data_IF_206720692130
#
_entry.id   IF_206720692130
#
_cell.length_a   1.000
_cell.length_b   1.000
_cell.length_c   1.000
_cell.angle_alpha   90.00
_cell.angle_beta   90.00
_cell.angle_gamma   90.00
#
_symmetry.space_group_name_H-M   'P 1'
#
loop_
_entity.id
_entity.type
_entity.pdbx_description
1 polymer ?
#
# COMPACT_ATOMS: atom_id res chain seq x y z
N UNK A 1 -20.34 12.36 2.65
CA UNK A 1 -19.96 12.96 3.63
C UNK A 1 -18.77 14.24 3.48
N UNK A 2 -19.13 15.00 4.63
CA UNK A 2 -18.64 16.13 4.77
C UNK A 2 -17.19 16.31 5.06
N UNK A 3 -16.19 16.62 3.97
CA UNK A 3 -14.92 16.46 4.29
C UNK A 3 -14.53 16.96 5.87
N UNK A 4 -14.51 15.79 7.08
CA UNK A 4 -13.62 16.66 8.22
C UNK A 4 -12.19 16.54 7.69
N UNK A 5 -11.73 17.72 7.72
CA UNK A 5 -9.94 18.26 7.40
C UNK A 5 -9.34 17.01 8.35
N UNK A 6 -8.92 15.74 8.10
CA UNK A 6 -8.37 14.38 8.64
C UNK A 6 -6.68 15.28 8.90
N UNK A 7 -6.82 15.21 10.45
CA UNK A 7 -5.58 15.48 11.14
C UNK A 7 -4.87 14.48 10.65
N UNK A 8 -3.80 15.12 10.06
CA UNK A 8 -2.16 14.61 9.68
C UNK A 8 -1.88 13.76 11.50
N UNK A 9 -1.98 14.54 12.38
CA UNK A 9 -1.49 13.85 13.24
C UNK A 9 -2.14 12.30 13.36
N UNK A 10 -3.74 12.04 13.78
CA UNK A 10 -4.04 11.31 13.99
C UNK A 10 -3.61 9.99 12.27
N UNK A 11 -3.56 10.72 11.23
CA UNK A 11 -3.20 9.66 10.41
C UNK A 11 -1.97 8.97 10.59
N UNK A 12 -0.88 9.51 11.09
CA UNK A 12 0.28 9.17 11.27
C UNK A 12 0.32 8.29 12.63
N UNK A 13 -0.59 8.15 13.47
CA UNK A 13 -0.77 7.66 15.29
C UNK A 13 -1.47 6.45 14.49
N UNK A 14 -1.90 6.14 13.10
CA UNK A 14 -3.09 5.31 13.53
C UNK A 14 -2.18 4.23 12.32
N UNK A 15 -1.75 4.77 11.47
CA UNK A 15 -0.33 4.25 10.82
C UNK A 15 0.58 3.59 11.32
N UNK A 16 1.10 4.06 12.39
CA UNK A 16 2.12 3.58 13.27
C UNK A 16 1.74 2.57 14.38
N UNK A 17 0.64 2.64 14.97
CA UNK A 17 0.00 1.85 15.46
C UNK A 17 -0.28 0.57 14.66
N UNK A 18 -0.66 0.53 13.70
CA UNK A 18 -0.56 -0.49 12.67
C UNK A 18 0.52 -1.12 12.27
N UNK A 19 1.47 -0.40 12.28
CA UNK A 19 3.15 -0.95 12.00
C UNK A 19 3.45 -1.78 13.33
N UNK A 20 2.98 -0.73 14.21
CA UNK A 20 3.48 -1.60 15.50
C UNK A 20 2.12 -3.13 15.73
N UNK A 21 1.67 -3.33 15.21
CA UNK A 21 0.70 -4.46 15.58
C UNK A 21 1.03 -5.56 14.27
N UNK A 22 1.33 -5.38 13.41
CA UNK A 22 1.92 -6.10 11.66
C UNK A 22 3.86 -6.53 12.40
N UNK A 23 4.26 -5.53 12.73
CA UNK A 23 5.61 -6.04 13.71
C UNK A 23 5.86 -6.84 14.80
N UNK A 24 4.78 -6.45 15.35
CA UNK A 24 4.26 -7.91 16.71
C UNK A 24 4.02 -9.18 16.06
N UNK A 25 3.75 -9.58 14.90
CA UNK A 25 3.50 -11.07 14.08
C UNK A 25 4.29 -11.58 13.19
N UNK A 26 5.14 -10.33 12.77
CA UNK A 26 6.41 -10.28 11.98
C UNK A 26 7.17 -9.66 11.82
N UNK A 27 8.25 -9.89 12.89
CA UNK A 27 9.68 -8.43 13.28
C UNK A 27 10.42 -8.27 12.16
N UNK A 28 10.46 -9.29 11.36
CA UNK A 28 11.80 -9.15 10.17
C UNK A 28 11.21 -8.69 9.02
N UNK A 29 9.93 -8.07 8.56
CA UNK A 29 9.17 -8.03 7.34
C UNK A 29 10.09 -6.66 7.26
N UNK A 30 10.02 -5.23 8.29
CA UNK A 30 10.06 -4.44 8.17
C UNK A 30 12.07 -3.90 7.93
N UNK A 31 12.35 -4.89 8.58
CA UNK A 31 14.20 -4.63 8.60
C UNK A 31 14.31 -5.07 6.56
N UNK A 32 13.37 -6.31 6.51
CA UNK A 32 14.13 -6.78 4.92
C UNK A 32 13.74 -6.10 3.74
N UNK A 33 12.35 -5.48 4.07
CA UNK A 33 11.95 -4.14 3.19
C UNK A 33 12.62 -3.11 3.17
N UNK A 34 13.03 -2.44 4.34
CA UNK A 34 13.84 -1.36 4.00
C UNK A 34 14.90 -1.50 3.35
N UNK A 35 15.87 -2.72 3.73
CA UNK A 35 17.24 -2.83 2.95
C UNK A 35 16.98 -3.13 1.43
N UNK A 36 15.68 -3.70 0.71
CA UNK A 36 15.02 -3.79 -0.57
C UNK A 36 14.66 -2.07 -0.84
N UNK A 37 13.79 -1.64 -0.30
CA UNK A 37 13.69 -0.63 -0.73
C UNK A 37 14.86 0.38 -1.18
N UNK A 38 15.82 0.72 -0.11
CA UNK A 38 16.99 1.24 -0.19
C UNK A 38 17.99 0.94 -1.66
N UNK A 39 18.05 -0.23 -2.12
CA UNK A 39 18.44 -0.96 -3.13
C UNK A 39 17.95 -0.99 -4.45
N UNK A 40 16.36 -1.28 -4.31
CA UNK A 40 15.54 -0.72 -5.25
C UNK A 40 15.44 0.69 -5.79
N UNK A 41 15.68 1.88 -4.66
CA UNK A 41 15.75 3.01 -5.47
C UNK A 41 17.21 3.38 -5.70
N UNK A 42 18.56 2.90 -5.49
CA UNK A 42 19.52 2.98 -5.52
C UNK A 42 20.15 2.46 -7.00
N UNK A 43 19.18 1.53 -7.59
CA UNK A 43 19.27 0.72 -8.72
C UNK A 43 19.47 1.60 -9.78
N UNK A 44 18.37 2.47 -9.80
CA UNK A 44 18.18 3.47 -11.48
C UNK A 44 19.68 4.69 -11.34
N UNK A 45 20.26 5.11 -10.37
CA UNK A 45 21.08 6.31 -10.81
C UNK A 45 22.42 5.22 -10.76
N UNK A 46 22.66 3.84 -10.15
CA UNK A 46 23.72 3.31 -10.68
C UNK A 46 23.89 3.31 -12.30
N UNK A 47 23.12 2.56 -12.89
CA UNK A 47 22.97 2.54 -14.40
C UNK A 47 22.94 4.42 -14.84
N UNK A 48 22.54 5.31 -14.84
CA UNK A 48 22.73 6.70 -14.89
C UNK A 48 24.02 7.22 -14.74
N UNK A 49 24.49 6.96 -13.67
CA UNK A 49 25.85 6.62 -14.02
C UNK A 49 27.22 6.54 -14.55
N UNK A 50 27.23 5.48 -14.30
CA UNK A 50 27.70 4.67 -15.65
C UNK A 50 27.86 5.13 -17.28
N UNK A 51 26.50 5.25 -17.42
CA UNK A 51 25.99 5.65 -18.60
C UNK A 51 26.89 7.22 -19.03
N UNK A 52 27.01 7.71 -18.04
CA UNK A 52 27.55 8.89 -18.01
C UNK A 52 28.89 9.28 -18.35
N UNK A 53 29.30 8.48 -17.73
CA UNK A 53 31.35 7.98 -17.83
C UNK A 53 31.24 7.26 -19.25
N UNK A 54 30.42 6.47 -19.43
CA UNK A 54 30.74 5.94 -20.98
C UNK A 54 30.69 6.95 -22.18
N UNK A 55 29.14 7.80 -22.41
CA UNK A 55 29.15 9.16 -23.09
C UNK A 55 30.10 9.88 -22.89
N UNK A 56 31.06 10.20 -21.48
CA UNK A 56 32.03 11.38 -21.44
C UNK A 56 33.23 10.84 -22.30
N UNK A 57 33.39 9.43 -21.94
CA UNK A 57 35.06 9.32 -22.68
C UNK A 57 34.69 8.70 -24.25
N UNK A 58 33.10 8.29 -25.16
CA UNK A 58 32.99 8.00 -25.99
C UNK A 58 33.20 9.69 -26.89
N UNK A 59 32.66 10.49 -26.06
CA UNK A 59 32.48 12.29 -27.05
C UNK A 59 33.75 12.93 -26.84
N UNK A 60 34.26 12.52 -25.57
CA UNK A 60 35.73 13.52 -25.60
C UNK A 60 37.39 13.08 -25.78
N UNK A 61 37.26 11.77 -25.18
CA UNK A 61 38.43 11.35 -24.69
C UNK A 61 39.03 10.50 -25.71
N UNK A 62 37.93 9.28 -26.34
CA UNK A 62 37.86 8.71 -27.21
C UNK A 62 39.18 7.37 -27.34
N UNK A 63 39.77 7.30 -25.92
CA UNK A 63 40.40 6.19 -25.16
C UNK A 63 39.91 4.46 -25.41
N UNK A 64 39.98 4.35 -26.28
CA UNK A 64 39.29 2.72 -26.36
C UNK A 64 39.74 1.79 -25.13
N UNK A 65 40.61 1.72 -24.21
CA UNK A 65 40.86 0.93 -22.81
C UNK A 65 40.08 1.33 -21.78
N UNK A 66 39.85 2.64 -21.98
CA UNK A 66 38.98 3.07 -20.89
C UNK A 66 37.67 3.21 -20.90
N UNK A 67 37.30 3.41 -22.02
CA UNK A 67 35.57 3.00 -22.52
C UNK A 67 35.08 1.81 -22.36
N UNK A 68 36.38 0.52 -22.28
CA UNK A 68 35.69 -0.42 -22.30
C UNK A 68 35.94 -1.29 -21.22
N UNK A 69 36.79 -0.11 -20.05
CA UNK A 69 36.40 -0.31 -18.57
C UNK A 69 35.51 0.13 -18.08
N UNK A 70 34.96 1.37 -18.38
CA UNK A 70 33.35 1.70 -18.11
C UNK A 70 32.11 0.98 -18.36
N UNK A 71 32.67 -0.07 -19.80
CA UNK A 71 31.38 -0.41 -19.89
C UNK A 71 31.52 -1.90 -19.46
N UNK A 72 33.03 -2.38 -19.00
CA UNK A 72 33.00 -3.68 -18.41
C UNK A 72 32.24 -3.57 -16.56
N UNK A 73 32.66 -2.58 -16.31
CA UNK A 73 32.15 -1.93 -14.94
C UNK A 73 31.16 -1.51 -14.58
N UNK A 74 30.54 -1.33 -15.63
CA UNK A 74 29.13 -0.69 -15.90
C UNK A 74 28.03 -2.21 -16.18
N UNK A 75 28.27 -2.86 -16.61
CA UNK A 75 27.83 -3.91 -16.92
C UNK A 75 27.70 -5.06 -15.59
N UNK A 76 29.05 -5.04 -15.09
CA UNK A 76 28.88 -6.14 -14.19
C UNK A 76 28.62 -5.07 -12.37
N UNK A 77 28.61 -3.85 -12.47
CA UNK A 77 28.12 -3.20 -11.40
C UNK A 77 26.69 -3.39 -11.51
N UNK A 78 25.61 -2.92 -13.03
CA UNK A 78 24.01 -3.14 -12.34
C UNK A 78 23.71 -4.38 -12.44
N UNK A 79 24.84 -5.35 -12.66
CA UNK A 79 23.98 -6.80 -13.19
C UNK A 79 24.23 -6.95 -11.84
N UNK A 80 25.38 -6.95 -10.74
CA UNK A 80 25.28 -7.29 -9.67
C UNK A 80 24.36 -6.34 -8.58
N UNK A 81 23.94 -5.16 -9.06
CA UNK A 81 22.79 -4.53 -8.07
C UNK A 81 21.24 -5.19 -8.68
N UNK A 82 21.38 -5.75 -9.96
CA UNK A 82 20.01 -6.10 -10.22
C UNK A 82 19.94 -7.85 -9.38
N UNK A 83 21.11 -8.24 -9.53
CA UNK A 83 20.55 -9.81 -8.89
C UNK A 83 20.11 -9.61 -7.38
N UNK A 84 20.82 -9.04 -6.56
CA UNK A 84 20.88 -8.78 -5.40
C UNK A 84 19.70 -7.78 -5.43
N UNK A 85 19.02 -6.88 -6.05
CA UNK A 85 17.70 -6.37 -6.01
C UNK A 85 16.49 -7.48 -6.42
N UNK A 86 16.77 -8.15 -6.74
CA UNK A 86 15.57 -9.69 -7.15
C UNK A 86 15.70 -10.56 -6.01
N UNK A 87 16.87 -11.10 -5.55
CA UNK A 87 17.25 -11.95 -4.34
C UNK A 87 16.65 -10.72 -2.89
N UNK A 88 16.60 -9.75 -3.19
CA UNK A 88 15.60 -8.98 -2.19
C UNK A 88 14.53 -8.75 -2.54
N UNK A 89 13.80 -8.45 -3.27
CA UNK A 89 12.42 -8.51 -3.73
C UNK A 89 11.91 -9.99 -3.49
N UNK A 90 12.43 -10.87 -3.84
CA UNK A 90 12.13 -12.36 -3.96
C UNK A 90 11.93 -12.67 -2.36
N UNK A 91 12.72 -12.32 -1.24
CA UNK A 91 12.62 -12.31 -0.20
C UNK A 91 11.53 -11.30 0.93
N UNK A 92 11.56 -10.02 0.21
CA UNK A 92 10.63 -9.26 1.23
C UNK A 92 8.76 -9.42 0.44
N UNK A 93 8.96 -10.22 -0.50
CA UNK A 93 7.25 -10.57 -0.77
C UNK A 93 7.18 -11.62 -0.12
N UNK A 94 7.82 -12.96 0.43
CA UNK A 94 7.99 -13.74 0.53
C UNK A 94 7.94 -13.53 2.30
N UNK A 95 8.08 -12.61 3.02
CA UNK A 95 7.87 -12.27 4.29
C UNK A 95 6.69 -11.43 4.25
N UNK A 96 6.18 -10.91 2.81
CA UNK A 96 4.65 -10.02 2.37
C UNK A 96 3.60 -11.17 2.95
N UNK A 97 3.87 -12.34 1.97
CA UNK A 97 2.94 -13.28 2.13
C UNK A 97 2.58 -14.08 3.54
N UNK A 98 4.13 -13.93 4.08
CA UNK A 98 4.07 -14.54 5.82
C UNK A 98 3.12 -13.65 6.27
N UNK A 99 3.44 -12.43 6.73
CA UNK A 99 2.72 -11.35 7.21
C UNK A 99 1.57 -11.61 6.73
N UNK A 100 0.96 -11.19 5.78
CA UNK A 100 -0.80 -11.19 5.20
C UNK A 100 -1.69 -12.59 5.64
N UNK A 101 -0.50 -13.70 5.90
CA UNK A 101 -1.30 -14.73 6.51
C UNK A 101 -1.84 -14.27 7.86
N UNK A 102 -0.04 -14.20 8.59
CA UNK A 102 -0.55 -14.22 10.38
C UNK A 102 -1.22 -12.68 10.69
N UNK A 103 -1.17 -11.65 9.97
CA UNK A 103 -2.12 -10.70 10.52
C UNK A 103 -3.43 -11.67 10.94
N UNK A 104 -3.98 -12.74 10.23
CA UNK A 104 -5.29 -13.13 11.06
C UNK A 104 -4.85 -13.22 12.21
N UNK A 105 -4.20 -13.89 12.78
CA UNK A 105 -3.78 -14.09 14.44
C UNK A 105 -4.20 -13.14 15.15
N UNK A 106 -3.97 -11.52 14.91
CA UNK A 106 -4.61 -10.60 15.27
C UNK A 106 -6.05 -10.92 15.41
N UNK A 107 -7.03 -11.05 14.15
CA UNK A 107 -8.12 -11.21 14.73
C UNK A 107 -8.71 -12.18 15.33
N UNK A 108 -7.88 -13.67 15.05
CA UNK A 108 -8.59 -14.66 15.84
C UNK A 108 -8.02 -14.45 17.39
N UNK A 109 -6.81 -14.00 17.71
CA UNK A 109 -6.85 -13.56 18.90
C UNK A 109 -7.92 -12.53 19.87
N UNK A 110 -8.42 -12.03 19.19
CA UNK A 110 -8.97 -10.91 19.49
C UNK A 110 -10.28 -12.01 19.90
N UNK A 111 -11.15 -12.54 18.33
CA UNK A 111 -12.57 -13.39 18.52
C UNK A 111 -12.25 -14.25 19.72
N UNK A 112 -11.12 -15.32 20.03
CA UNK A 112 -11.20 -15.71 21.11
C UNK A 112 -11.16 -15.06 22.63
N UNK A 113 -10.63 -14.09 23.01
CA UNK A 113 -10.49 -12.95 23.82
C UNK A 113 -11.55 -12.24 24.30
N UNK A 114 -12.27 -11.85 23.38
CA UNK A 114 -13.61 -11.02 23.53
C UNK A 114 -14.61 -11.68 24.51
N UNK A 115 -15.68 -11.10 25.08
CA UNK A 115 -16.69 -11.61 25.66
C UNK A 115 -17.75 -12.38 24.65
N UNK A 116 -18.16 -13.54 25.23
CA UNK A 116 -19.36 -14.10 24.12
C UNK A 116 -20.52 -13.20 23.72
N UNK A 117 -20.77 -12.63 24.74
CA UNK A 117 -22.17 -11.67 23.79
C UNK A 117 -21.61 -10.57 22.91
N UNK A 118 -20.61 -9.89 23.17
CA UNK A 118 -19.58 -9.27 22.33
C UNK A 118 -19.18 -10.36 20.67
N UNK A 119 -18.87 -11.46 20.26
CA UNK A 119 -18.88 -12.16 19.66
C UNK A 119 -19.48 -12.89 18.72
N UNK A 120 -21.18 -12.76 19.81
CA UNK A 120 -22.69 -13.31 18.99
C UNK A 120 -23.04 -12.05 18.29
N UNK A 121 -22.50 -10.79 18.33
CA UNK A 121 -23.21 -9.47 17.88
C UNK A 121 -23.27 -9.47 16.51
N UNK A 122 -24.27 -9.27 15.87
CA UNK A 122 -24.32 -9.27 14.27
C UNK A 122 -23.22 -8.39 13.60
N UNK A 123 -23.38 -7.02 14.66
CA UNK A 123 -22.81 -5.92 14.15
C UNK A 123 -20.90 -6.18 14.29
N UNK A 124 -20.57 -6.82 15.47
CA UNK A 124 -19.26 -7.72 15.40
C UNK A 124 -18.93 -8.29 14.20
N UNK A 125 -19.87 -9.28 13.61
CA UNK A 125 -19.64 -10.20 12.47
C UNK A 125 -19.53 -9.34 11.20
N UNK A 126 -20.73 -7.80 11.12
CA UNK A 126 -20.58 -7.29 9.99
C UNK A 126 -19.37 -6.48 10.13
N UNK A 127 -19.15 -5.69 10.80
CA UNK A 127 -17.45 -4.96 10.85
C UNK A 127 -16.27 -6.22 10.40
N UNK A 128 -16.49 -6.93 11.17
CA UNK A 128 -15.24 -7.87 10.53
C UNK A 128 -15.46 -8.21 8.95
N UNK A 129 -16.45 -8.85 8.45
CA UNK A 129 -16.40 -9.00 6.91
C UNK A 129 -15.97 -7.96 6.81
N UNK A 130 -16.58 -6.18 6.98
CA UNK A 130 -16.34 -5.22 6.16
C UNK A 130 -14.86 -4.82 5.86
N UNK A 131 -14.26 -5.15 7.23
CA UNK A 131 -12.53 -5.15 7.23
C UNK A 131 -12.21 -6.32 6.06
N UNK A 132 -12.52 -7.13 6.14
CA UNK A 132 -12.16 -8.33 4.94
C UNK A 132 -12.66 -8.25 3.31
N UNK A 133 -13.46 -7.28 3.47
CA UNK A 133 -13.72 -6.95 2.35
C UNK A 133 -12.62 -6.16 1.61
N UNK A 134 -12.83 -4.91 2.51
CA UNK A 134 -12.02 -3.69 2.46
C UNK A 134 -10.01 -3.91 2.15
N UNK A 135 -9.91 -4.99 2.65
CA UNK A 135 -8.67 -5.79 2.22
C UNK A 135 -8.25 -6.38 1.61
N UNK A 136 -9.41 -6.88 0.53
CA UNK A 136 -9.68 -8.04 -0.31
C UNK A 136 -9.76 -7.33 -2.07
N UNK A 137 -10.15 -6.26 -1.71
CA UNK A 137 -10.52 -5.24 -2.90
C UNK A 137 -9.26 -4.44 -3.34
N UNK A 138 -8.09 -3.67 -2.06
CA UNK A 138 -6.96 -3.22 -2.88
C UNK A 138 -6.17 -2.86 -1.43
N UNK A 139 -6.07 -4.37 -0.78
CA UNK A 139 -5.06 -4.04 0.24
C UNK A 139 -5.54 -3.12 1.62
N UNK A 140 -6.70 -2.21 1.78
CA UNK A 140 -7.18 -1.57 2.29
C UNK A 140 -7.42 -2.19 3.46
N UNK A 141 -6.91 -1.15 4.84
CA UNK A 141 -6.74 -1.44 6.17
C UNK A 141 -5.05 -1.68 6.48
N UNK A 142 -4.64 -2.69 7.37
CA UNK A 142 -3.41 -2.92 7.81
C UNK A 142 -2.31 -3.34 6.65
N UNK A 143 -3.37 -4.25 5.86
CA UNK A 143 -2.15 -4.47 4.58
C UNK A 143 -1.63 -3.27 3.97
N UNK A 144 -2.23 -2.32 3.75
CA UNK A 144 -1.92 -0.97 3.17
C UNK A 144 -0.64 -0.33 3.65
N UNK A 145 -0.27 -0.69 4.60
CA UNK A 145 0.67 0.01 5.63
C UNK A 145 2.38 -1.09 5.22
N UNK A 146 2.31 -2.24 4.63
CA UNK A 146 3.81 -2.41 4.35
C UNK A 146 3.70 -2.09 3.12
N UNK A 147 2.60 -1.93 2.04
CA UNK A 147 2.99 -1.14 1.13
C UNK A 147 3.44 0.69 0.77
N UNK A 148 2.78 0.88 2.17
CA UNK A 148 3.03 2.65 2.16
C UNK A 148 4.13 2.77 2.95
N UNK A 149 4.80 2.01 3.65
CA UNK A 149 5.95 1.68 3.93
C UNK A 149 7.36 1.78 3.19
N UNK A 150 7.28 0.65 2.26
CA UNK A 150 7.87 0.66 0.93
C UNK A 150 8.04 1.74 0.05
N UNK A 151 7.31 2.38 -0.23
CA UNK A 151 6.74 4.05 -0.89
C UNK A 151 7.58 4.64 -0.36
N UNK A 152 7.37 4.31 0.84
CA UNK A 152 8.01 5.89 1.87
C UNK A 152 9.17 5.77 1.90
N UNK A 153 9.99 4.58 1.74
CA UNK A 153 11.55 5.02 2.13
C UNK A 153 11.77 4.70 0.43
N UNK A 154 11.73 3.55 -0.52
CA UNK A 154 11.81 3.98 -1.79
C UNK A 154 11.66 5.96 -2.54
N UNK A 155 10.85 6.65 -1.80
CA UNK A 155 10.54 7.83 -2.62
C UNK A 155 11.83 8.77 -1.57
N UNK A 156 12.47 8.71 -0.49
CA UNK A 156 13.34 9.26 0.36
C UNK A 156 14.42 8.79 -0.46
N UNK A 157 14.64 7.45 0.05
CA UNK A 157 15.78 7.40 -0.69
C UNK A 157 16.23 7.43 -2.26
N UNK A 158 14.92 7.72 -3.25
CA UNK A 158 15.68 7.97 -4.25
C UNK A 158 16.02 9.48 -4.70
N UNK A 159 14.38 10.62 -3.56
CA UNK A 159 15.12 11.91 -3.16
C UNK A 159 16.29 12.39 -2.85
N UNK A 160 17.11 12.02 -1.71
CA UNK A 160 18.59 11.43 -1.34
C UNK A 160 19.78 11.54 -2.31
N UNK A 161 19.60 10.67 -3.06
CA UNK A 161 20.27 10.21 -4.25
C UNK A 161 19.97 10.83 -5.72
N UNK A 162 19.40 11.16 -5.71
CA UNK A 162 18.72 12.52 -7.16
C UNK A 162 19.49 13.44 -6.65
N UNK A 163 19.11 14.10 -5.65
CA UNK A 163 20.21 15.27 -5.11
C UNK A 163 21.60 14.82 -5.39
N UNK A 164 21.99 14.00 -4.48
CA UNK A 164 23.64 13.69 -4.19
C UNK A 164 24.05 13.65 -5.82
N UNK A 165 23.49 13.27 -7.10
CA UNK A 165 23.96 13.09 -8.07
C UNK A 165 23.49 14.19 -9.36
N UNK A 166 22.87 15.02 -8.44
CA UNK A 166 22.46 16.48 -8.62
C UNK A 166 23.05 17.81 -9.31
N UNK A 167 23.64 17.35 -7.45
CA UNK A 167 24.62 18.90 -6.63
C UNK A 167 25.25 19.75 -7.64
N UNK A 168 26.59 18.17 -8.40
CA UNK A 168 27.63 19.14 -9.43
C UNK A 168 26.42 19.82 -10.67
N UNK A 169 25.53 19.71 -10.74
CA UNK A 169 24.58 20.49 -11.82
C UNK A 169 24.47 22.08 -11.41
N UNK A 170 24.20 22.09 -9.87
CA UNK A 170 23.79 23.50 -9.90
C UNK A 170 25.36 24.09 -9.35
N UNK A 171 26.47 23.24 -8.75
CA UNK A 171 27.48 23.89 -8.27
C UNK A 171 28.66 24.27 -9.72
N UNK A 172 28.57 23.36 -10.76
CA UNK A 172 29.41 24.45 -12.19
C UNK A 172 29.00 25.34 -12.72
N UNK A 173 30.06 26.24 -12.32
CA UNK A 173 29.74 27.24 -13.07
C UNK A 173 29.87 27.58 -14.57
N UNK A 174 29.03 28.43 -14.88
CA UNK A 174 29.26 28.55 -17.20
C UNK A 174 30.63 29.74 -16.77
N UNK A 175 31.63 29.20 -17.56
CA UNK A 175 32.36 30.32 -17.92
C UNK A 175 31.88 31.35 -18.33
N UNK A 176 32.49 32.67 -17.90
CA UNK A 176 31.98 34.42 -18.43
C UNK A 176 32.53 34.37 -19.86
N UNK A 177 33.39 33.31 -20.78
CA UNK A 177 33.12 33.83 -22.14
C UNK A 177 31.60 33.40 -22.50
N UNK A 178 30.71 33.14 -21.84
CA UNK A 178 29.56 32.44 -22.31
C UNK A 178 28.15 33.37 -22.74
N UNK A 179 28.83 35.14 -22.54
CA UNK A 179 27.60 35.95 -22.68
C UNK A 179 26.51 36.02 -22.08
N UNK A 180 25.69 36.21 -22.50
CA UNK A 180 23.77 35.84 -21.36
C UNK A 180 24.19 34.66 -20.78
N UNK A 181 24.46 34.15 -21.41
CA UNK A 181 24.59 32.41 -20.53
C UNK A 181 24.98 32.50 -19.34
N UNK A 182 26.18 33.41 -18.94
CA UNK A 182 26.27 33.84 -17.32
C UNK A 182 25.33 33.25 -16.26
N UNK A 183 24.32 34.47 -16.88
CA UNK A 183 22.83 34.81 -16.27
C UNK A 183 22.59 33.22 -15.19
N UNK A 184 22.46 32.37 -15.79
CA UNK A 184 22.24 30.87 -15.33
C UNK A 184 23.14 30.12 -14.00
N UNK A 185 24.29 31.06 -13.73
CA UNK A 185 25.37 30.79 -12.50
C UNK A 185 24.44 31.72 -11.74
N UNK A 186 23.52 32.68 -11.65
CA UNK A 186 23.04 33.43 -10.53
C UNK A 186 22.13 31.87 -9.67
N UNK A 187 21.75 32.10 -8.49
CA UNK A 187 21.99 31.27 -7.88
C UNK A 187 19.95 31.39 -7.03
N UNK A 188 19.66 32.05 -7.51
CA UNK A 188 18.23 32.37 -7.81
C UNK A 188 17.36 31.44 -9.33
N UNK A 189 18.04 31.54 -10.29
CA UNK A 189 17.84 30.05 -11.19
C UNK A 189 17.74 28.92 -10.84
N UNK A 190 18.61 28.25 -9.67
CA UNK A 190 18.87 27.18 -9.04
C UNK A 190 17.34 26.84 -8.13
N UNK A 191 17.14 28.00 -7.25
CA UNK A 191 16.30 28.16 -6.30
C UNK A 191 14.83 28.29 -7.47
N UNK A 192 14.65 29.27 -8.07
CA UNK A 192 13.63 28.96 -9.18
C UNK A 192 13.37 27.53 -9.58
N UNK A 193 14.53 26.90 -10.40
CA UNK A 193 14.12 25.13 -10.88
C UNK A 193 14.26 24.45 -9.78
N UNK A 194 14.70 24.00 -8.73
CA UNK A 194 14.06 23.49 -7.58
C UNK A 194 12.72 23.64 -6.94
N UNK A 195 12.27 25.05 -6.95
CA UNK A 195 10.88 25.12 -6.45
C UNK A 195 10.14 24.47 -7.64
N UNK A 196 10.51 25.15 -8.87
CA UNK A 196 9.54 24.18 -9.98
C UNK A 196 9.61 23.23 -10.32
N UNK A 197 10.16 22.45 -10.06
CA UNK A 197 10.38 20.60 -9.61
C UNK A 197 9.55 20.00 -8.42
N UNK A 198 9.52 21.09 -7.23
CA UNK A 198 9.23 20.65 -6.16
C UNK A 198 7.61 20.85 -6.25
N UNK A 199 7.15 22.31 -6.66
CA UNK A 199 5.87 22.71 -7.30
C UNK A 199 5.25 21.77 -7.93
N UNK A 200 5.85 21.16 -9.05
CA UNK A 200 5.25 21.04 -10.62
C UNK A 200 4.99 19.04 -9.91
N UNK A 201 6.05 18.55 -9.05
CA UNK A 201 6.03 17.44 -8.18
C UNK A 201 4.49 17.30 -7.63
N UNK A 202 4.85 18.23 -6.81
CA UNK A 202 3.19 18.34 -5.61
C UNK A 202 2.09 18.36 -6.49
N UNK A 203 2.04 19.08 -7.39
CA UNK A 203 0.97 19.07 -8.26
C UNK A 203 0.32 18.04 -8.95
N UNK A 204 1.77 17.42 -9.60
CA UNK A 204 1.39 15.61 -10.47
C UNK A 204 0.73 15.18 -8.98
N UNK A 205 1.31 15.07 -8.01
CA UNK A 205 0.99 14.37 -6.85
C UNK A 205 -0.72 14.65 -6.01
N UNK A 206 -1.11 15.98 -5.99
CA UNK A 206 -2.34 16.43 -6.26
C UNK A 206 -3.29 15.71 -6.94
N UNK A 207 -3.04 15.76 -8.48
CA UNK A 207 -3.95 15.43 -9.35
C UNK A 207 -4.38 13.90 -9.20
N UNK A 208 -3.03 12.72 -9.11
CA UNK A 208 -3.54 11.28 -8.59
C UNK A 208 -3.81 10.88 -7.54
N UNK A 209 -3.71 11.95 -6.25
CA UNK A 209 -5.12 11.79 -5.11
C UNK A 209 -6.48 12.28 -5.40
N UNK A 210 -6.39 13.15 -6.70
CA UNK A 210 -7.88 13.65 -7.33
C UNK A 210 -8.35 12.01 -7.90
N UNK A 211 -7.42 11.36 -8.83
CA UNK A 211 -8.01 10.14 -9.55
C UNK A 211 -8.43 9.42 -8.73
N UNK A 212 -7.43 8.93 -7.65
CA UNK A 212 -8.15 8.17 -6.25
C UNK A 212 -9.43 7.98 -5.67
N UNK A 213 -9.84 9.93 -5.17
CA UNK A 213 -10.49 10.16 -5.03
C UNK A 213 -12.14 9.34 -5.74
N UNK A 214 -11.79 9.97 -6.85
CA UNK A 214 -12.52 10.14 -7.97
C UNK A 214 -13.16 7.95 -8.07
N UNK A 215 -12.33 7.30 -7.78
CA UNK A 215 -12.35 6.12 -7.60
C UNK A 215 -13.65 5.43 -6.33
N UNK A 216 -13.30 5.72 -5.38
CA UNK A 216 -13.99 6.13 -4.03
C UNK A 216 -15.47 6.49 -4.47
N UNK A 217 -15.84 7.24 -5.33
CA UNK A 217 -17.51 7.64 -5.81
C UNK A 217 -17.99 6.34 -6.49
N UNK A 218 -17.30 5.50 -6.96
CA UNK A 218 -18.33 4.06 -7.17
C UNK A 218 -18.14 2.91 -6.58
N UNK A 219 -17.55 3.03 -4.97
CA UNK A 219 -17.27 2.14 -4.25
C UNK A 219 -18.57 1.22 -3.74
N UNK A 220 -19.58 1.92 -3.70
CA UNK A 220 -21.00 1.03 -3.02
C UNK A 220 -21.03 0.22 -4.77
N UNK A 221 -21.08 1.07 -5.68
CA UNK A 221 -21.71 0.20 -7.07
C UNK A 221 -20.71 -0.91 -7.53
N UNK A 222 -19.43 -0.30 -7.05
CA UNK A 222 -18.45 -1.66 -7.24
C UNK A 222 -18.60 -2.77 -6.34
N UNK A 223 -19.27 -2.89 -4.91
CA UNK A 223 -19.56 -3.44 -4.02
C UNK A 223 -20.39 -4.46 -4.72
N UNK A 224 -21.77 -3.95 -4.79
CA UNK A 224 -22.95 -4.32 -5.74
C UNK A 224 -22.27 -5.30 -7.10
N UNK A 225 -21.66 -4.66 -7.58
CA UNK A 225 -21.02 -5.43 -9.36
C UNK A 225 -20.21 -6.38 -8.30
N UNK A 226 -19.27 -6.80 -6.97
CA UNK A 226 -18.64 -7.58 -6.91
C UNK A 226 -19.68 -8.92 -6.69
N UNK A 227 -20.48 -8.34 -5.75
CA UNK A 227 -21.47 -9.18 -5.20
C UNK A 227 -22.11 -10.34 -6.88
N UNK A 228 -22.78 -9.18 -7.31
CA UNK A 228 -23.21 -9.89 -8.82
C UNK A 228 -22.29 -11.33 -9.32
N UNK A 229 -20.99 -10.59 -9.57
CA UNK A 229 -20.08 -10.90 -10.41
C UNK A 229 -19.69 -12.20 -9.92
N UNK A 230 -19.44 -12.15 -8.39
CA UNK A 230 -19.35 -13.31 -7.59
C UNK A 230 -20.40 -14.60 -8.09
N UNK A 231 -21.50 -13.94 -8.04
CA UNK A 231 -22.73 -15.03 -7.98
C UNK A 231 -22.93 -15.43 -9.49
N UNK A 232 -22.88 -15.09 -10.07
CA UNK A 232 -22.53 -15.56 -11.65
C UNK A 232 -21.76 -15.99 -12.19
N UNK A 233 -20.17 -15.66 -12.01
CA UNK A 233 -19.00 -16.62 -11.82
C UNK A 233 -18.83 -17.70 -11.48
N UNK A 234 -19.52 -17.88 -10.04
CA UNK A 234 -19.21 -19.22 -9.74
C UNK A 234 -20.27 -19.77 -9.54
N UNK A 235 -21.60 -19.68 -9.80
CA UNK A 235 -22.96 -20.17 -9.75
C UNK A 235 -22.59 -21.54 -10.18
N UNK A 236 -21.57 -21.60 -11.24
CA UNK A 236 -21.78 -23.36 -12.18
C UNK A 236 -20.48 -24.12 -11.61
N UNK A 237 -19.72 -23.46 -10.56
CA UNK A 237 -19.00 -24.33 -9.76
C UNK A 237 -19.83 -24.74 -8.45
N UNK A 238 -20.58 -23.91 -8.29
CA UNK A 238 -21.50 -24.53 -6.67
C UNK A 238 -22.50 -26.01 -7.44
N UNK A 239 -22.16 -27.30 -6.64
CA UNK A 239 -22.42 -28.17 -7.15
C UNK A 239 -24.14 -28.14 -6.98
N UNK A 240 -24.24 -28.05 -6.02
CA UNK A 240 -25.96 -27.35 -5.12
C UNK A 240 -26.93 -26.72 -6.10
N UNK A 241 -26.09 -25.87 -7.10
CA UNK A 241 -26.95 -25.09 -7.80
C UNK A 241 -26.81 -25.38 -9.29
N UNK A 242 -25.88 -26.10 -9.51
CA UNK A 242 -25.60 -26.96 -11.34
C UNK A 242 -26.97 -27.42 -11.32
N UNK A 243 -27.62 -28.10 -10.00
CA UNK A 243 -29.03 -28.82 -10.53
C UNK A 243 -30.06 -27.93 -10.67
N UNK A 244 -30.47 -27.05 -9.97
CA UNK A 244 -31.29 -25.99 -10.04
C UNK A 244 -31.20 -24.96 -11.64
N UNK A 245 -29.91 -25.00 -12.28
CA UNK A 245 -30.01 -24.04 -13.00
C UNK A 245 -29.88 -25.11 -14.33
N UNK A 246 -29.91 -26.77 -14.34
CA UNK A 246 -30.24 -27.65 -15.75
C UNK A 246 -31.67 -27.86 -15.37
N UNK A 247 -32.53 -27.85 -13.92
CA UNK A 247 -33.67 -27.98 -13.94
C UNK A 247 -34.40 -27.09 -14.11
N UNK A 248 -33.98 -25.56 -14.12
CA UNK A 248 -34.54 -24.63 -14.84
C UNK A 248 -34.52 -24.03 -15.94
N UNK A 249 -33.47 -24.58 -16.48
CA UNK A 249 -32.90 -24.10 -17.88
C UNK A 249 -32.38 -22.49 -17.66
N UNK A 250 -31.60 -22.69 -16.69
CA UNK A 250 -30.81 -20.87 -16.38
C UNK A 250 -30.12 -20.61 -16.69
N UNK A 251 -29.16 -21.36 -17.89
CA UNK A 251 -28.46 -21.27 -18.33
C UNK A 251 -27.96 -19.63 -19.44
N UNK A 252 -29.71 -19.47 -19.75
CA UNK A 252 -29.15 -18.23 -20.55
C UNK A 252 -29.35 -16.85 -19.89
N UNK A 253 -29.60 -16.98 -18.23
CA UNK A 253 -29.85 -15.74 -17.28
C UNK A 253 -28.10 -15.81 -16.84
N UNK A 254 -27.29 -16.49 -16.93
CA UNK A 254 -25.85 -16.48 -17.16
C UNK A 254 -25.05 -15.55 -17.94
N UNK A 255 -25.57 -16.43 -18.63
CA UNK A 255 -25.12 -15.79 -20.02
C UNK A 255 -25.36 -14.59 -20.38
N UNK A 256 -27.16 -13.84 -20.35
CA UNK A 256 -27.53 -12.85 -20.46
C UNK A 256 -26.72 -11.51 -19.08
N UNK A 257 -26.18 -12.05 -18.07
CA UNK A 257 -25.45 -11.20 -16.80
C UNK A 257 -24.27 -10.63 -17.93
N UNK A 258 -23.53 -11.88 -18.74
CA UNK A 258 -22.32 -11.08 -18.55
C UNK A 258 -22.31 -10.57 -20.25
N UNK A 259 -23.09 -10.57 -21.54
CA UNK A 259 -23.57 -10.27 -22.54
C UNK A 259 -24.09 -8.71 -21.94
N UNK A 260 -24.55 -8.64 -21.13
CA UNK A 260 -25.47 -6.94 -20.47
C UNK A 260 -24.39 -6.13 -20.41
N UNK A 261 -24.66 -5.23 -20.16
CA UNK A 261 -24.30 -3.83 -19.38
C UNK A 261 -23.81 -3.74 -17.94
N UNK A 262 -23.02 -4.75 -17.26
CA UNK A 262 -22.70 -4.91 -15.84
C UNK A 262 -21.49 -3.80 -15.46
N UNK A 263 -21.24 -4.27 -14.04
CA UNK A 263 -20.58 -2.89 -13.23
C UNK A 263 -19.14 -2.75 -13.73
N UNK A 264 -18.47 -4.08 -14.20
CA UNK A 264 -17.10 -4.04 -14.91
C UNK A 264 -17.50 -3.80 -16.77
N UNK A 265 -18.08 -3.85 -17.11
CA UNK A 265 -18.70 -3.83 -19.10
C UNK A 265 -18.05 -2.71 -19.24
N UNK A 266 -17.70 -2.91 -20.74
CA UNK A 266 -17.09 -1.30 -21.05
C UNK A 266 -18.06 0.09 -20.86
N UNK A 267 -19.40 0.03 -21.10
CA UNK A 267 -19.93 0.80 -20.97
C UNK A 267 -20.83 0.61 -19.41
N UNK A 268 -19.86 0.42 -18.82
CA UNK A 268 -20.78 -0.10 -16.90
C UNK A 268 -19.86 1.60 -16.19
N UNK A 269 -20.49 1.66 -14.92
CA UNK A 269 -20.68 2.70 -14.13
C UNK A 269 -18.56 2.74 -13.89
N UNK A 270 -17.87 1.87 -13.38
CA UNK A 270 -16.98 1.75 -13.83
C UNK A 270 -15.83 2.45 -14.69
N UNK A 271 -16.35 1.45 -16.02
CA UNK A 271 -15.33 2.09 -17.39
C UNK A 271 -15.71 3.53 -17.91
N UNK A 272 -17.03 4.13 -16.82
CA UNK A 272 -17.15 5.41 -16.89
C UNK A 272 -16.30 6.66 -16.33
N UNK A 273 -16.12 6.03 -14.94
CA UNK A 273 -15.08 7.00 -14.37
C UNK A 273 -13.87 7.10 -14.45
N UNK A 274 -13.18 5.43 -14.44
CA UNK A 274 -12.00 5.86 -15.66
C UNK A 274 -11.68 6.28 -16.22
N UNK A 275 -12.46 6.12 -17.72
CA UNK A 275 -12.27 6.93 -18.79
C UNK A 275 -12.52 8.62 -18.51
N UNK A 276 -13.42 9.06 -17.35
CA UNK A 276 -13.78 10.15 -17.07
C UNK A 276 -12.89 11.23 -15.90
N UNK A 277 -12.93 11.13 -15.17
CA UNK A 277 -12.63 12.05 -14.06
C UNK A 277 -11.15 11.47 -13.51
N UNK A 278 -11.00 10.06 -13.60
CA UNK A 278 -10.11 8.92 -12.94
C UNK A 278 -8.79 8.97 -14.02
N UNK A 279 -8.95 9.13 -15.17
CA UNK A 279 -8.55 8.86 -16.77
C UNK A 279 -7.84 10.24 -16.85
N UNK A 280 -8.81 11.44 -16.44
CA UNK A 280 -8.19 12.49 -17.44
C UNK A 280 -7.54 13.32 -15.45
N UNK A 281 -7.78 12.98 -14.65
CA UNK A 281 -6.60 13.59 -13.59
C UNK A 281 -5.35 12.77 -13.82
N UNK A 282 -5.73 11.32 -13.79
CA UNK A 282 -4.19 10.67 -13.98
C UNK A 282 -3.00 11.00 -15.02
N UNK A 283 -4.15 11.32 -16.05
CA UNK A 283 -3.58 12.11 -17.54
C UNK A 283 -2.78 13.09 -17.57
N UNK A 284 -3.13 14.28 -16.82
CA UNK A 284 -3.01 15.50 -16.22
C UNK A 284 -1.74 15.37 -15.37
N UNK A 285 -1.48 14.31 -14.42
CA UNK A 285 -0.46 14.16 -13.46
C UNK A 285 0.66 13.40 -13.95
N UNK A 286 0.33 12.92 -15.15
CA UNK A 286 1.51 12.16 -15.63
C UNK A 286 2.03 13.24 -17.04
N UNK A 287 1.22 13.66 -17.81
CA UNK A 287 1.95 14.88 -18.23
C UNK A 287 2.28 16.00 -17.66
N UNK A 288 2.20 16.66 -16.28
CA UNK A 288 2.87 17.56 -15.38
C UNK A 288 3.89 17.05 -15.31
N UNK A 289 4.18 15.71 -15.16
CA UNK A 289 5.74 14.89 -14.63
C UNK A 289 6.18 14.95 -16.05
N UNK A 290 5.72 14.72 -16.88
CA UNK A 290 6.64 15.39 -18.43
C UNK A 290 7.56 16.35 -18.93
N UNK A 291 6.67 17.70 -18.61
CA UNK A 291 7.29 18.87 -18.56
C UNK A 291 7.88 19.43 -17.67
N UNK A 292 8.05 18.52 -16.29
CA UNK A 292 9.33 18.63 -15.43
C UNK A 292 10.68 18.23 -16.32
N UNK A 293 10.72 17.00 -16.71
CA UNK A 293 11.49 16.35 -17.60
C UNK A 293 11.92 17.34 -18.31
N UNK A 294 11.34 18.04 -19.74
CA UNK A 294 11.40 19.00 -20.55
C UNK A 294 11.95 20.06 -19.97
N UNK A 295 11.62 20.69 -18.97
CA UNK A 295 12.48 21.75 -18.26
C UNK A 295 13.87 21.86 -17.95
N UNK A 296 14.03 20.34 -17.17
CA UNK A 296 15.24 19.95 -16.63
C UNK A 296 16.26 19.76 -17.97
N UNK A 297 15.54 18.84 -18.56
CA UNK A 297 16.52 19.00 -20.24
C UNK A 297 16.82 20.04 -20.89
N UNK A 298 15.93 21.23 -20.97
CA UNK A 298 16.22 22.46 -21.50
C UNK A 298 17.45 22.94 -20.61
N UNK A 299 17.13 23.35 -19.48
CA UNK A 299 17.85 23.91 -18.46
C UNK A 299 19.79 23.05 -18.30
N UNK A 300 19.91 22.14 -18.42
CA UNK A 300 20.70 21.13 -18.31
C UNK A 300 21.86 21.06 -19.77
N UNK A 301 20.85 20.97 -20.88
CA UNK A 301 21.53 21.24 -22.16
C UNK A 301 21.96 22.79 -22.64
N UNK A 302 21.68 24.35 -21.94
CA UNK A 302 21.48 25.24 -21.98
C UNK A 302 23.26 25.41 -21.18
N UNK A 303 23.12 24.97 -20.00
CA UNK A 303 24.72 24.77 -19.24
C UNK A 303 25.40 24.20 -19.65
N UNK A 304 25.67 22.92 -20.39
CA UNK A 304 26.23 22.09 -21.17
C UNK A 304 26.86 22.77 -22.59
N UNK A 305 25.98 23.43 -23.19
CA UNK A 305 26.23 24.68 -24.50
C UNK A 305 27.01 25.88 -24.08
N UNK A 306 27.14 26.30 -22.70
CA UNK A 306 27.78 27.19 -22.29
C UNK A 306 28.80 26.87 -21.73
N UNK A 307 29.43 25.90 -21.75
CA UNK A 307 30.66 25.05 -21.64
C UNK A 307 30.71 24.53 -19.77
N UNK A 308 29.59 24.73 -19.25
CA UNK A 308 29.69 24.36 -18.07
C UNK A 308 30.31 22.75 -17.53
N UNK A 309 29.90 22.01 -18.56
CA UNK A 309 30.18 20.53 -18.40
C UNK A 309 30.02 19.85 -18.96
N UNK A 310 30.67 18.37 -19.21
CA UNK A 310 30.61 18.03 -20.55
C UNK A 310 28.95 16.82 -21.12
N UNK A 311 28.68 16.84 -22.18
CA UNK A 311 27.72 15.84 -22.86
C UNK A 311 27.37 14.48 -22.06
N UNK A 312 28.18 13.63 -21.06
CA UNK A 312 27.86 12.85 -20.15
C UNK A 312 27.43 13.01 -19.35
N UNK A 313 27.47 14.41 -18.69
CA UNK A 313 27.11 15.05 -17.25
C UNK A 313 25.85 15.38 -17.48
N UNK A 314 25.32 15.82 -19.13
CA UNK A 314 23.83 16.00 -19.13
C UNK A 314 23.05 14.57 -18.84
N UNK A 315 23.56 13.31 -19.36
CA UNK A 315 22.79 12.36 -19.16
C UNK A 315 22.43 11.83 -17.87
N UNK A 316 23.71 12.25 -17.04
CA UNK A 316 23.40 11.93 -15.60
C UNK A 316 22.46 12.70 -14.67
N UNK A 317 22.34 14.09 -15.00
CA UNK A 317 21.91 14.87 -14.29
C UNK A 317 20.49 15.16 -14.79
N UNK A 318 19.96 15.08 -16.10
CA UNK A 318 18.70 14.85 -17.03
C UNK A 318 18.02 13.04 -16.15
N UNK A 319 18.77 12.04 -15.84
CA UNK A 319 18.56 10.97 -15.32
C UNK A 319 18.09 11.30 -13.64
N UNK A 320 18.99 11.40 -12.68
CA UNK A 320 19.18 11.73 -11.43
C UNK A 320 17.74 12.72 -11.38
N UNK A 321 17.65 14.10 -11.96
CA UNK A 321 16.37 14.88 -11.72
C UNK A 321 15.31 14.08 -12.25
N UNK A 322 14.95 13.92 -13.47
CA UNK A 322 13.76 13.28 -13.79
C UNK A 322 13.35 11.97 -12.11
N UNK A 323 14.67 11.23 -12.24
CA UNK A 323 14.22 9.60 -10.94
C UNK A 323 13.70 10.64 -9.54
N UNK A 324 14.63 11.77 -9.42
CA UNK A 324 14.20 12.79 -8.25
C UNK A 324 12.81 12.90 -8.39
N UNK A 325 12.20 13.88 -9.78
CA UNK A 325 11.16 14.14 -9.36
C UNK A 325 9.90 13.12 -9.35
N UNK A 326 10.48 12.37 -9.80
CA UNK A 326 9.00 10.85 -9.85
C UNK A 326 8.88 10.74 -8.23
N UNK A 327 10.31 10.54 -7.17
CA UNK A 327 10.10 9.85 -6.22
C UNK A 327 9.58 11.23 -5.22
N UNK A 328 9.67 12.73 -5.49
CA UNK A 328 8.49 13.73 -5.26
C UNK A 328 7.33 13.11 -5.50
N UNK A 329 6.65 12.93 -6.35
CA UNK A 329 5.46 12.90 -6.66
C UNK A 329 4.86 11.60 -5.90
N UNK A 330 5.91 9.97 -6.45
CA UNK A 330 5.29 9.20 -5.41
C UNK A 330 5.59 9.46 -3.66
N UNK A 331 5.59 10.51 -2.83
CA UNK A 331 6.16 10.80 -1.92
C UNK A 331 4.83 11.48 -1.48
N UNK A 332 4.19 12.55 -2.09
CA UNK A 332 3.17 13.54 -2.31
C UNK A 332 2.25 12.40 -2.58
N UNK A 333 2.42 11.53 -3.16
CA UNK A 333 1.07 10.75 -3.64
C UNK A 333 0.88 9.35 -2.55
N UNK A 334 1.52 9.48 -2.02
CA UNK A 334 1.91 8.30 -0.66
C UNK A 334 0.75 9.32 0.58
N UNK A 335 1.18 10.61 0.82
CA UNK A 335 0.49 11.73 1.61
C UNK A 335 -1.51 11.48 1.12
N UNK A 336 -1.81 11.01 0.30
CA UNK A 336 -3.13 11.07 -0.40
C UNK A 336 -3.46 9.50 -0.18
N UNK A 337 -2.81 8.91 -0.27
CA UNK A 337 -3.00 6.99 0.34
C UNK A 337 -3.39 6.90 1.68
N UNK A 338 -2.26 7.74 2.73
CA UNK A 338 -2.13 7.21 4.05
C UNK A 338 -3.43 7.95 4.63
N UNK A 339 -4.34 8.85 4.08
CA UNK A 339 -5.18 10.03 4.18
C UNK A 339 -6.48 8.96 3.92
N UNK A 340 -6.44 8.49 2.47
CA UNK A 340 -7.54 7.43 2.06
C UNK A 340 -7.67 6.47 2.64
N UNK A 341 -6.47 5.90 3.60
CA UNK A 341 -6.42 4.61 4.36
C UNK A 341 -6.87 4.44 5.36
N UNK A 342 -6.47 5.55 6.20
CA UNK A 342 -7.43 6.26 7.64
C UNK A 342 -8.63 5.68 7.97
N UNK A 343 -10.10 5.63 7.29
CA UNK A 343 -11.01 5.29 7.90
C UNK A 343 -11.23 3.47 7.56
N UNK A 344 -10.57 2.88 7.07
CA UNK A 344 -9.90 1.36 7.24
C UNK A 344 -9.52 1.16 8.43
N UNK A 345 -8.00 1.78 8.34
CA UNK A 345 -7.40 1.65 9.67
C UNK A 345 -8.10 2.13 11.12
N UNK A 346 -9.34 3.03 11.07
CA UNK A 346 -10.50 2.94 11.89
C UNK A 346 -11.41 2.08 12.17
N UNK A 347 -12.15 1.50 11.57
CA UNK A 347 -13.19 0.42 11.17
C UNK A 347 -11.53 -1.09 11.73
N UNK A 348 -10.90 -0.71 11.64
CA UNK A 348 -10.05 -2.22 11.66
C UNK A 348 -9.63 -2.09 13.61
N UNK A 349 -9.03 -0.94 13.90
CA UNK A 349 -9.16 -0.88 15.28
C UNK A 349 -10.15 -0.78 16.45
N UNK A 350 -11.45 -0.02 15.68
CA UNK A 350 -12.72 -0.69 15.91
C UNK A 350 -12.80 -1.55 16.83
N UNK A 351 -12.76 -2.68 15.92
CA UNK A 351 -12.54 -4.06 15.95
C UNK A 351 -11.96 -4.51 17.44
N UNK A 352 -10.80 -4.41 17.09
CA UNK A 352 -9.62 -4.70 17.55
C UNK A 352 -9.56 -3.98 19.36
N UNK A 353 -10.48 -2.75 19.72
CA UNK A 353 -10.57 -2.34 20.67
C UNK A 353 -11.61 -2.59 21.35
N UNK A 354 -12.61 -3.14 20.97
CA UNK A 354 -13.62 -4.01 21.65
C UNK A 354 -13.14 -4.61 22.93
N UNK A 355 -14.60 -3.92 24.05
CA UNK A 355 -13.44 -4.30 25.18
C UNK A 355 -13.63 -5.84 25.88
N UNK A 356 -12.99 -5.96 26.10
CA UNK A 356 -13.18 -7.59 27.31
C UNK A 356 -13.17 -7.09 28.96
N UNK A 357 -14.90 -7.68 28.98
CA UNK A 357 -15.25 -7.60 30.12
C UNK A 357 -15.21 -8.42 31.33
N UNK A 358 -15.07 -9.71 30.59
CA UNK A 358 -15.01 -11.04 31.42
C UNK A 358 -13.38 -10.84 32.22
N UNK A 359 -13.22 -11.49 33.24
CA UNK A 359 -12.05 -11.64 34.11
C UNK A 359 -11.74 -12.75 33.60
N UNK A 360 -10.36 -12.70 32.91
CA UNK A 360 -9.46 -13.42 32.96
C UNK A 360 -8.38 -14.24 33.87
N UNK A 361 -8.67 -15.28 34.49
CA UNK A 361 -8.07 -15.45 35.96
C UNK A 361 -6.92 -16.26 34.99
N UNK A 362 -5.18 -16.40 35.97
CA UNK A 362 -4.65 -16.87 35.80
C UNK A 362 -4.92 -18.25 35.89
N UNK A 363 -5.19 -18.82 36.41
CA UNK A 363 -5.83 -20.19 36.72
C UNK A 363 -5.89 -20.98 35.90
N UNK A 364 -5.07 -22.15 35.36
CA UNK A 364 -5.67 -22.99 34.41
C UNK A 364 -6.57 -24.31 35.27
N UNK A 365 -7.15 -24.81 34.24
CA UNK A 365 -7.79 -25.94 34.76
C UNK A 365 -6.53 -27.35 35.07
N UNK A 366 -6.87 -27.91 35.97
CA UNK A 366 -5.46 -28.56 36.92
C UNK A 366 -6.11 -30.07 36.00
N UNK A 367 -4.70 -30.15 35.29
CA UNK A 367 -4.43 -31.77 34.31
C UNK A 367 -4.42 -32.56 35.04
N UNK A 368 -5.91 -33.06 34.84
CA UNK A 368 -6.12 -34.63 35.90
C UNK A 368 -5.31 -35.57 35.36
N UNK A 369 -4.65 -36.47 36.03
CA UNK A 369 -4.35 -37.95 35.26
C UNK A 369 -5.41 -38.62 35.14
N UNK A 370 -6.57 -38.72 35.52
CA UNK A 370 -7.69 -39.53 35.89
C UNK A 370 -9.10 -39.00 34.81
N UNK A 371 -8.62 -38.03 34.32
CA UNK A 371 -9.41 -36.90 33.26
C UNK A 371 -10.83 -36.50 33.93
N UNK A 372 -10.90 -37.26 34.94
CA UNK A 372 -12.52 -36.69 36.35
C UNK A 372 -12.65 -35.35 36.39
N UNK A 373 -13.24 -34.38 35.88
CA UNK A 373 -13.19 -33.30 36.17
C UNK A 373 -14.98 -33.01 36.42
N UNK A 374 -15.06 -32.09 37.51
CA UNK A 374 -16.39 -32.04 37.77
C UNK A 374 -16.66 -30.63 37.81
N UNK A 375 -18.11 -29.86 37.18
CA UNK A 375 -18.64 -28.42 37.31
C UNK A 375 -19.47 -28.12 38.59
N UNK A 376 -19.52 -27.34 38.77
CA UNK A 376 -19.99 -26.44 39.90
C UNK A 376 -20.58 -25.18 40.23
N UNK A 377 -21.87 -25.02 39.50
CA UNK A 377 -22.49 -23.61 39.62
C UNK A 377 -23.02 -23.75 41.56
N UNK A 378 -22.54 -22.14 41.94
CA UNK A 378 -22.49 -21.84 43.84
C UNK A 378 -23.67 -20.45 43.42
N UNK A 379 -25.15 -20.94 43.23
CA UNK A 379 -25.38 -19.50 43.73
C UNK A 379 -25.86 -18.70 42.11
N UNK A 380 -25.31 -19.06 40.69
CA UNK A 380 -25.08 -18.54 39.50
C UNK A 380 -26.28 -17.64 39.18
N UNK A 381 -26.48 -16.80 38.87
CA UNK A 381 -27.79 -16.16 38.21
C UNK A 381 -27.05 -15.12 37.17
N UNK A 382 -28.15 -15.63 35.79
CA UNK A 382 -27.71 -15.54 34.44
C UNK A 382 -28.67 -14.56 34.10
N UNK A 383 -28.57 -13.36 33.24
CA UNK A 383 -29.15 -12.48 32.56
C UNK A 383 -28.46 -12.02 30.78
N UNK A 384 -29.82 -12.40 30.07
CA UNK A 384 -29.26 -11.99 28.74
C UNK A 384 -28.83 -10.48 28.62
N UNK A 385 -28.23 -10.08 27.58
CA UNK A 385 -27.90 -8.52 27.35
C UNK A 385 -29.20 -7.87 26.83
N UNK A 386 -29.97 -6.74 27.74
CA UNK A 386 -31.11 -6.32 26.95
C UNK A 386 -32.13 -7.15 27.34
N UNK A 387 -32.09 -8.36 27.83
CA UNK A 387 -33.69 -8.92 28.56
C UNK A 387 -33.98 -8.38 30.18
N UNK A 388 -35.20 -8.25 30.27
CA UNK A 388 -36.03 -7.73 31.27
C UNK A 388 -35.49 -8.74 32.69
N UNK A 389 -35.68 -10.14 32.27
CA UNK A 389 -35.70 -11.39 32.90
C UNK A 389 -34.32 -12.32 33.26
N UNK A 390 -34.54 -12.44 34.43
CA UNK A 390 -33.35 -13.57 34.47
C UNK A 390 -33.72 -14.93 34.04
N UNK A 391 -33.05 -15.67 32.91
CA UNK A 391 -32.84 -16.51 32.42
C UNK A 391 -32.13 -17.93 33.03
N UNK A 392 -31.18 -17.43 34.44
CA UNK A 392 -30.93 -18.28 35.37
C UNK A 392 -31.40 -17.61 36.58
N UNK A 393 -31.69 -18.12 37.79
CA UNK A 393 -31.68 -17.18 39.19
C UNK A 393 -31.72 -18.09 40.55
N UNK A 394 -30.41 -18.03 41.04
CA UNK A 394 -29.94 -18.44 42.18
C UNK A 394 -29.57 -20.31 41.89
N UNK A 395 -29.34 -20.71 40.59
CA UNK A 395 -28.75 -21.96 40.21
C UNK A 395 -27.86 -22.59 40.80
N UNK A 396 -28.18 -23.32 41.76
CA UNK A 396 -27.11 -23.90 42.59
C UNK A 396 -26.54 -25.44 42.05
N UNK A 397 -26.12 -26.29 41.85
CA UNK A 397 -25.57 -27.68 40.87
C UNK A 397 -24.40 -28.21 40.59
N UNK A 398 -24.46 -29.74 41.28
CA UNK A 398 -22.79 -30.14 40.49
C UNK A 398 -23.52 -31.15 39.80
N UNK A 399 -22.21 -31.12 38.94
CA UNK A 399 -22.34 -32.59 37.74
C UNK A 399 -21.06 -32.77 37.34
N UNK A 400 -20.98 -34.14 36.84
CA UNK A 400 -19.32 -34.84 36.80
C UNK A 400 -19.41 -34.65 34.93
N UNK A 401 -18.30 -33.85 34.26
CA UNK A 401 -17.92 -33.95 32.92
C UNK A 401 -17.99 -35.30 32.53
N UNK A 402 -18.52 -35.80 30.84
CA UNK A 402 -18.88 -36.81 30.61
C UNK A 402 -19.92 -37.52 31.12
N UNK A 403 -21.08 -37.17 32.49
CA UNK A 403 -22.31 -37.98 32.06
C UNK A 403 -23.08 -36.81 31.51
N UNK A 404 -24.02 -37.51 31.19
CA UNK A 404 -25.61 -36.49 31.00
C UNK A 404 -26.55 -36.30 31.89
N UNK A 405 -26.78 -35.10 31.41
CA UNK A 405 -27.60 -34.53 32.05
C UNK A 405 -28.68 -33.93 31.97
N UNK A 406 -30.32 -34.30 31.97
CA UNK A 406 -31.20 -33.92 31.08
C UNK A 406 -31.90 -32.22 32.00
N UNK A 407 -32.28 -31.30 31.29
CA UNK A 407 -32.63 -29.74 31.71
C UNK A 407 -33.59 -30.46 31.76
N UNK A 408 -34.90 -30.44 32.61
CA UNK A 408 -36.38 -29.48 31.62
C UNK A 408 -36.80 -28.58 32.65
N UNK A 409 -37.56 -27.87 31.49
CA UNK A 409 -37.66 -26.50 32.03
C UNK A 409 -39.59 -26.72 31.85
#
# INVERSE_FOLDING_TARGET
MKDKKVNMRRVLKLHYRGAKELHSVNSKYFGVCTIYSVVAAITPYVAVFFSAQILKELALLKRADVLWMWVAAGVICTGLFAILKAFLYQRNETLYDDLYGRKEILFCRKMFTMDYADMDKQETHDLREQIQQNEGWNSWGLMRIPQSYEYGVKSIMGILTGAALTVTLFTSPVPETAGILTILNHPVFILVLAAIMVLVSILAGKFNTLSMAAWNTIGEEATFGNRLFGFFGFIGIHKGRGVDIRMYNQQELVSAYWSGNTAFGALGPIARVVRGKMGIYSGLGTAITVLITGFVYVFTCLKAWAGAFDIGSITQYVGAATAMAGSIFELTALLGILKANTPYLEKTFEFLDIPNAMYQGSLTTEKRADRQYEVEFKNVSFKYPGAETYALKNVSMKFKVGKRLAIVG
#
